data_IF_810845813847
#
_entry.id   IF_810845813847
#
_cell.length_a   1.000
_cell.length_b   1.000
_cell.length_c   1.000
_cell.angle_alpha   90.00
_cell.angle_beta   90.00
_cell.angle_gamma   90.00
#
_symmetry.space_group_name_H-M   'P 1'
#
loop_
_entity.id
_entity.type
_entity.pdbx_description
1 polymer ?
#
# COMPACT_ATOMS: atom_id res chain seq x y z
N UNK A 1 -1.47 -18.67 31.06
CA UNK A 1 -0.87 -19.47 30.26
C UNK A 1 -1.35 -19.84 28.69
N UNK A 2 -1.41 -19.73 27.70
CA UNK A 2 -0.70 -19.08 26.74
C UNK A 2 -2.17 -20.52 25.57
N UNK A 3 -2.40 -20.20 24.45
CA UNK A 3 -1.92 -19.57 23.42
C UNK A 3 -3.51 -19.28 22.70
N UNK A 4 -2.56 -17.29 22.10
CA UNK A 4 -3.33 -16.63 21.30
C UNK A 4 -2.99 -17.58 20.20
N UNK A 5 -3.79 -17.33 18.76
CA UNK A 5 -3.85 -17.77 17.49
C UNK A 5 -5.10 -16.86 16.79
N UNK A 6 -4.10 -15.59 16.05
CA UNK A 6 -5.08 -14.85 14.99
C UNK A 6 -4.48 -15.37 13.86
N UNK A 7 -5.54 -15.18 12.55
CA UNK A 7 -5.37 -16.01 11.82
C UNK A 7 -6.41 -17.22 11.13
N UNK A 8 -7.44 -17.33 10.10
CA UNK A 8 -8.08 -18.16 9.94
C UNK A 8 -7.71 -18.41 8.97
N UNK A 9 -6.73 -19.84 8.91
CA UNK A 9 -6.24 -20.57 7.86
C UNK A 9 -7.18 -21.62 7.35
N UNK A 10 -6.95 -21.82 5.87
CA UNK A 10 -7.60 -22.69 5.20
C UNK A 10 -7.09 -23.42 5.26
N UNK A 11 -8.14 -24.94 5.57
CA UNK A 11 -7.96 -26.63 5.88
C UNK A 11 -9.11 -27.20 6.47
N UNK A 12 -9.88 -28.23 6.33
CA UNK A 12 -10.57 -29.35 6.38
C UNK A 12 -10.09 -29.66 8.39
N UNK A 13 -11.73 -29.96 8.59
CA UNK A 13 -11.89 -30.42 9.90
C UNK A 13 -13.93 -30.30 10.25
N UNK A 14 -14.41 -31.43 9.65
CA UNK A 14 -15.34 -32.17 10.26
C UNK A 14 -16.37 -31.20 11.02
N UNK A 15 -17.16 -30.29 10.67
CA UNK A 15 -18.70 -30.06 11.41
C UNK A 15 -19.32 -31.01 12.17
N UNK A 16 -19.00 -30.97 13.72
CA UNK A 16 -20.29 -31.22 13.83
C UNK A 16 -21.74 -30.73 14.63
N UNK A 17 -23.09 -31.21 13.50
CA UNK A 17 -24.10 -30.34 14.18
C UNK A 17 -24.76 -31.04 15.15
N UNK A 18 -24.81 -29.94 16.11
CA UNK A 18 -25.58 -30.08 17.33
C UNK A 18 -26.96 -30.06 17.01
N UNK A 19 -27.93 -31.09 17.24
CA UNK A 19 -29.47 -30.83 17.41
C UNK A 19 -30.04 -29.18 17.67
N UNK A 20 -30.83 -29.02 16.61
CA UNK A 20 -32.24 -27.88 16.78
C UNK A 20 -32.89 -27.68 18.25
N UNK A 21 -32.80 -26.49 19.08
CA UNK A 21 -33.95 -25.90 19.77
C UNK A 21 -34.50 -24.73 19.02
N UNK A 22 -35.33 -24.80 19.96
CA UNK A 22 -36.01 -23.71 19.22
C UNK A 22 -35.74 -22.27 19.54
N UNK A 23 -36.01 -21.44 19.07
CA UNK A 23 -36.07 -19.73 19.54
C UNK A 23 -34.47 -19.21 18.76
N UNK A 24 -34.19 -18.71 17.79
CA UNK A 24 -33.36 -16.80 17.78
C UNK A 24 -34.15 -16.28 15.85
N UNK A 25 -34.47 -15.37 16.27
CA UNK A 25 -34.99 -14.55 14.98
C UNK A 25 -33.99 -14.02 14.01
N UNK A 26 -34.11 -14.05 12.78
CA UNK A 26 -33.91 -13.74 11.70
C UNK A 26 -32.33 -13.27 11.73
N UNK A 27 -31.80 -14.24 10.83
CA UNK A 27 -30.17 -14.63 10.45
C UNK A 27 -29.98 -15.01 8.77
N UNK A 28 -30.52 -13.78 8.08
CA UNK A 28 -30.28 -13.37 7.03
C UNK A 28 -28.63 -13.75 6.97
N UNK A 29 -28.10 -14.51 7.95
CA UNK A 29 -26.71 -14.60 7.41
C UNK A 29 -25.62 -16.25 7.35
N UNK A 30 -26.98 -16.63 6.49
CA UNK A 30 -26.65 -18.46 6.46
C UNK A 30 -26.57 -18.41 4.81
N UNK A 31 -27.10 -17.51 3.92
CA UNK A 31 -26.31 -17.72 2.60
C UNK A 31 -24.99 -17.28 1.81
N UNK A 32 -24.71 -16.40 2.61
CA UNK A 32 -22.95 -15.98 2.29
C UNK A 32 -22.22 -17.21 2.17
N UNK A 33 -22.42 -17.94 0.45
CA UNK A 33 -21.55 -18.98 -0.29
C UNK A 33 -19.77 -18.02 0.25
N UNK A 34 -19.07 -19.15 0.70
CA UNK A 34 -18.05 -18.26 0.81
C UNK A 34 -17.35 -18.83 -0.26
N UNK A 35 -17.40 -18.67 -1.25
CA UNK A 35 -16.68 -18.58 -2.64
C UNK A 35 -15.00 -18.14 -2.12
N UNK A 36 -14.00 -19.28 -1.79
CA UNK A 36 -12.60 -18.67 -2.11
C UNK A 36 -12.49 -18.81 -3.55
N UNK A 37 -12.40 -17.73 -4.06
CA UNK A 37 -11.75 -16.98 -5.52
C UNK A 37 -10.37 -17.30 -4.84
N UNK A 38 -9.31 -18.59 -5.88
CA UNK A 38 -7.96 -18.48 -6.14
C UNK A 38 -7.84 -17.41 -6.84
N UNK A 39 -7.20 -16.11 -6.07
CA UNK A 39 -7.29 -14.75 -6.65
C UNK A 39 -5.52 -14.78 -7.07
N UNK A 40 -4.93 -15.30 -7.96
CA UNK A 40 -4.09 -15.06 -9.03
C UNK A 40 -3.97 -13.24 -9.21
N UNK A 41 -2.82 -12.54 -9.03
CA UNK A 41 -2.78 -11.08 -8.81
C UNK A 41 -3.03 -11.18 -10.42
N UNK A 42 -3.75 -9.97 -10.84
CA UNK A 42 -4.12 -9.92 -12.23
C UNK A 42 -3.31 -8.55 -13.67
N UNK A 43 -1.94 -7.85 -12.35
CA UNK A 43 -1.26 -7.44 -13.11
C UNK A 43 0.08 -7.95 -13.35
N UNK A 44 1.28 -8.02 -14.47
CA UNK A 44 2.42 -8.38 -14.53
C UNK A 44 3.24 -6.88 -14.69
N UNK A 45 4.00 -6.33 -13.82
CA UNK A 45 5.22 -5.49 -13.73
C UNK A 45 6.60 -6.02 -14.52
N UNK A 46 7.32 -5.38 -15.19
CA UNK A 46 8.24 -5.50 -16.04
C UNK A 46 9.65 -4.74 -15.64
N UNK A 47 10.38 -4.97 -15.80
CA UNK A 47 11.91 -4.30 -15.47
C UNK A 47 12.63 -4.84 -16.81
N UNK A 48 13.53 -3.68 -16.99
CA UNK A 48 14.75 -4.31 -18.19
C UNK A 48 16.20 -3.78 -18.15
N UNK A 49 17.02 -4.58 -17.64
CA UNK A 49 18.14 -4.35 -17.66
C UNK A 49 19.08 -4.91 -18.84
N UNK A 50 19.83 -3.69 -19.41
CA UNK A 50 20.96 -4.16 -20.22
C UNK A 50 22.26 -4.40 -19.74
N UNK A 51 23.31 -5.15 -20.22
CA UNK A 51 24.23 -5.27 -19.53
C UNK A 51 25.46 -5.70 -21.17
N UNK A 52 26.51 -5.26 -21.22
CA UNK A 52 27.25 -5.99 -22.49
C UNK A 52 27.87 -7.23 -22.51
N UNK A 53 27.96 -7.87 -23.48
CA UNK A 53 28.47 -9.15 -23.05
C UNK A 53 29.88 -9.84 -22.71
N UNK A 54 30.53 -8.76 -22.72
CA UNK A 54 31.80 -8.22 -22.29
C UNK A 54 32.22 -8.54 -21.26
N UNK A 55 30.93 -7.42 -20.43
CA UNK A 55 30.80 -7.43 -18.90
C UNK A 55 30.91 -8.62 -18.36
N UNK A 56 29.52 -9.51 -19.11
CA UNK A 56 29.22 -10.61 -18.72
C UNK A 56 30.89 -11.72 -18.66
N UNK A 57 31.39 -11.57 -19.20
CA UNK A 57 32.63 -12.45 -19.53
C UNK A 57 33.94 -12.02 -18.69
N UNK A 58 33.86 -11.05 -18.22
CA UNK A 58 35.03 -10.37 -17.42
C UNK A 58 34.69 -10.20 -16.37
N UNK A 59 33.91 -10.76 -15.73
CA UNK A 59 33.29 -10.61 -14.44
C UNK A 59 32.84 -11.78 -13.58
N UNK A 60 33.02 -12.24 -12.28
CA UNK A 60 32.73 -13.05 -11.51
C UNK A 60 31.63 -13.65 -11.13
N UNK A 61 31.25 -14.91 -11.85
CA UNK A 61 29.66 -15.10 -11.95
C UNK A 61 28.95 -15.08 -10.26
N UNK A 62 29.17 -14.99 -9.22
CA UNK A 62 28.54 -14.07 -8.23
C UNK A 62 28.48 -12.89 -8.31
N UNK A 63 29.34 -12.12 -8.54
CA UNK A 63 28.95 -10.25 -8.75
C UNK A 63 28.01 -10.73 -9.75
N UNK A 64 28.46 -10.50 -11.68
CA UNK A 64 27.04 -10.85 -12.10
C UNK A 64 25.38 -11.28 -11.53
N UNK A 65 25.17 -12.22 -10.90
CA UNK A 65 24.09 -12.81 -10.27
C UNK A 65 23.84 -11.89 -9.50
N UNK A 66 24.45 -11.20 -8.19
CA UNK A 66 23.65 -10.58 -7.34
C UNK A 66 23.34 -8.91 -7.85
N UNK A 67 24.53 -8.38 -8.95
CA UNK A 67 24.44 -6.94 -9.02
C UNK A 67 22.94 -6.63 -10.00
N UNK A 68 23.16 -8.33 -11.03
CA UNK A 68 21.62 -7.75 -11.70
C UNK A 68 20.35 -7.86 -11.53
N UNK A 69 20.81 -9.28 -10.01
CA UNK A 69 19.36 -9.31 -8.69
C UNK A 69 18.86 -7.68 -8.29
N UNK A 70 19.80 -7.15 -7.90
CA UNK A 70 19.71 -6.62 -6.65
C UNK A 70 18.95 -5.03 -7.18
N UNK A 71 19.26 -4.87 -8.76
CA UNK A 71 19.02 -3.19 -9.55
C UNK A 71 17.59 -4.14 -10.09
N UNK A 72 17.40 -5.58 -10.56
CA UNK A 72 16.03 -5.45 -10.91
C UNK A 72 14.88 -5.69 -9.86
N UNK A 73 15.35 -6.37 -8.80
CA UNK A 73 14.44 -5.68 -7.60
C UNK A 73 14.50 -4.36 -7.03
N UNK A 74 15.12 -3.29 -6.86
CA UNK A 74 15.01 -2.17 -6.75
C UNK A 74 14.21 -1.36 -7.48
N UNK A 75 14.16 -1.87 -9.17
CA UNK A 75 13.76 -0.96 -10.01
C UNK A 75 11.97 -1.66 -10.28
N UNK A 76 11.70 -3.12 -10.03
CA UNK A 76 10.67 -3.55 -9.70
C UNK A 76 9.80 -2.95 -8.23
N UNK A 77 10.45 -2.91 -7.25
CA UNK A 77 10.12 -1.81 -5.97
C UNK A 77 9.57 -0.80 -6.17
N UNK A 78 10.57 0.10 -6.85
CA UNK A 78 10.09 1.19 -7.51
C UNK A 78 9.16 1.37 -7.76
N UNK A 79 8.78 0.69 -8.98
CA UNK A 79 7.60 0.71 -9.93
C UNK A 79 5.77 -0.18 -8.87
N UNK A 80 6.31 -0.68 -8.15
CA UNK A 80 5.28 -1.54 -7.38
C UNK A 80 4.60 -0.32 -6.44
N UNK A 81 6.11 0.51 -5.48
CA UNK A 81 5.17 1.30 -4.67
C UNK A 81 4.87 2.73 -5.23
N UNK A 82 5.16 3.10 -6.52
CA UNK A 82 4.48 3.59 -7.51
C UNK A 82 2.87 3.44 -7.86
N UNK A 83 2.96 2.25 -8.31
CA UNK A 83 1.40 1.60 -8.79
C UNK A 83 0.60 1.64 -7.32
N UNK A 84 1.18 1.17 -6.51
CA UNK A 84 0.28 0.92 -4.89
C UNK A 84 -0.29 2.86 -4.71
N UNK A 85 0.45 3.66 -4.94
CA UNK A 85 -0.21 5.12 -4.75
C UNK A 85 -0.30 5.63 -5.77
N UNK A 86 -0.55 5.17 -6.73
CA UNK A 86 -0.94 6.09 -8.14
C UNK A 86 -1.32 5.37 -9.23
N UNK A 87 -1.07 4.07 -9.20
CA UNK A 87 -1.64 3.21 -10.94
C UNK A 87 -2.97 4.06 -11.37
N UNK A 88 -3.02 4.06 -12.05
CA UNK A 88 -3.73 4.45 -12.91
C UNK A 88 -4.63 3.51 -14.35
N UNK A 89 -3.20 3.32 -14.70
CA UNK A 89 -3.45 2.52 -15.87
C UNK A 89 -4.00 1.06 -15.58
N UNK A 90 -4.33 0.69 -17.12
CA UNK A 90 -4.72 -0.61 -17.24
C UNK A 90 -4.09 -1.70 -16.68
N UNK A 91 -2.39 -1.69 -17.01
CA UNK A 91 -1.85 -2.61 -16.44
C UNK A 91 -0.85 -2.78 -15.65
N UNK A 92 -1.58 -1.83 -14.20
CA UNK A 92 -0.75 -1.71 -13.47
C UNK A 92 -1.99 -1.64 -12.35
N UNK A 93 -1.60 -2.26 -10.85
CA UNK A 93 -2.79 -1.95 -9.65
C UNK A 93 -3.19 -0.56 -9.73
N UNK A 94 -4.44 -0.49 -9.47
CA UNK A 94 -5.18 0.67 -9.36
C UNK A 94 -4.76 1.14 -7.47
N UNK A 95 -4.13 2.19 -7.83
CA UNK A 95 -3.57 3.63 -6.33
C UNK A 95 -4.55 3.45 -5.35
N UNK A 96 -3.96 3.82 -4.42
CA UNK A 96 -4.88 4.33 -3.35
C UNK A 96 -5.37 5.39 -3.98
N UNK A 97 -4.53 6.73 -3.94
CA UNK A 97 -5.09 7.86 -4.17
C UNK A 97 -5.96 8.21 -5.22
N UNK A 98 -5.54 7.48 -6.12
CA UNK A 98 -6.74 7.07 -7.64
C UNK A 98 -7.81 7.05 -7.55
N UNK A 99 -8.24 6.15 -6.81
CA UNK A 99 -9.47 5.24 -6.95
C UNK A 99 -10.62 6.20 -6.01
N UNK A 100 -11.64 6.40 -6.96
CA UNK A 100 -12.67 7.03 -6.89
C UNK A 100 -13.68 6.66 -5.38
N UNK A 101 -13.41 5.48 -5.21
CA UNK A 101 -14.60 4.89 -4.28
C UNK A 101 -14.15 5.42 -2.82
N UNK A 102 -12.77 6.02 -2.40
CA UNK A 102 -12.61 6.51 -1.64
C UNK A 102 -13.29 8.43 -1.44
N UNK A 103 -13.53 8.16 -0.40
CA UNK A 103 -14.56 9.87 0.19
C UNK A 103 -13.61 10.81 0.03
N UNK A 104 -13.72 11.67 -0.70
CA UNK A 104 -12.33 13.08 -0.81
C UNK A 104 -13.14 14.22 -0.38
N UNK A 105 -12.82 14.86 0.73
CA UNK A 105 -12.65 16.46 1.26
C UNK A 105 -12.26 17.46 0.70
N UNK A 106 -12.78 18.44 0.38
CA UNK A 106 -11.90 19.24 -0.71
C UNK A 106 -12.36 21.06 0.36
N UNK A 107 -11.08 21.29 1.20
CA UNK A 107 -11.23 22.82 2.31
C UNK A 107 -9.59 23.09 2.41
N UNK A 108 -9.32 24.54 2.24
CA UNK A 108 -8.10 24.63 2.96
C UNK A 108 -7.14 24.06 3.85
N UNK A 109 -6.01 23.97 3.63
CA UNK A 109 -5.29 23.57 4.51
C UNK A 109 -5.03 23.93 5.74
N UNK A 110 -5.68 23.82 7.08
CA UNK A 110 -5.81 24.07 8.26
C UNK A 110 -5.62 23.29 9.52
N UNK A 111 -5.67 23.27 10.46
CA UNK A 111 -5.76 22.93 11.73
C UNK A 111 -6.87 22.16 11.80
N UNK A 112 -8.61 22.84 11.34
CA UNK A 112 -9.47 22.26 12.03
C UNK A 112 -9.58 21.58 10.62
N UNK A 113 -9.57 21.75 9.65
CA UNK A 113 -9.40 20.70 8.17
C UNK A 113 -9.16 18.93 8.67
N UNK A 114 -7.56 19.27 9.41
CA UNK A 114 -6.94 17.98 9.76
C UNK A 114 -7.84 17.26 10.78
N UNK A 115 -8.38 18.21 11.45
CA UNK A 115 -9.25 17.52 12.55
C UNK A 115 -10.41 16.71 11.98
N UNK A 116 -11.05 18.02 10.87
CA UNK A 116 -12.10 17.13 10.73
C UNK A 116 -11.90 15.87 10.01
N UNK A 117 -10.88 15.56 9.32
CA UNK A 117 -10.67 14.60 8.39
C UNK A 117 -10.16 13.55 9.55
N UNK A 118 -9.96 13.53 10.58
CA UNK A 118 -9.73 12.16 11.79
C UNK A 118 -11.22 11.99 12.21
N UNK A 119 -11.97 13.52 12.26
CA UNK A 119 -13.63 12.45 13.02
C UNK A 119 -14.21 12.01 11.60
N UNK A 120 -14.37 12.06 10.46
CA UNK A 120 -14.71 11.64 9.29
C UNK A 120 -14.81 9.98 8.94
N UNK A 121 -13.89 9.93 10.11
CA UNK A 121 -13.31 8.51 9.46
C UNK A 121 -13.86 7.70 10.48
N UNK A 122 -14.67 6.93 10.48
CA UNK A 122 -15.65 5.95 11.43
C UNK A 122 -14.81 5.64 12.54
N UNK A 123 -15.13 5.54 13.65
CA UNK A 123 -14.55 6.00 15.20
C UNK A 123 -13.76 4.02 15.50
N UNK A 124 -14.44 3.45 14.76
CA UNK A 124 -13.65 1.79 14.44
C UNK A 124 -12.45 1.70 14.11
N UNK A 125 -11.80 2.57 13.18
CA UNK A 125 -10.49 2.51 12.05
C UNK A 125 -9.77 3.45 12.93
N UNK A 126 -10.33 4.25 13.60
CA UNK A 126 -9.46 5.38 14.05
C UNK A 126 -8.06 4.54 15.26
N UNK A 127 -8.16 3.92 15.95
CA UNK A 127 -6.83 3.14 16.58
C UNK A 127 -5.78 2.60 15.64
N UNK A 128 -6.28 2.21 14.51
CA UNK A 128 -5.00 2.07 14.00
C UNK A 128 -4.58 2.68 12.61
N UNK A 129 -5.12 3.88 12.21
CA UNK A 129 -5.28 4.35 11.41
C UNK A 129 -3.89 5.55 11.37
N UNK A 130 -3.10 5.95 9.88
CA UNK A 130 -2.36 6.73 9.66
C UNK A 130 -2.30 7.50 9.20
N UNK A 131 -1.47 8.41 8.70
CA UNK A 131 -1.51 9.59 7.43
C UNK A 131 -0.31 9.12 6.98
N UNK A 132 -0.73 9.33 5.27
CA UNK A 132 -0.27 9.04 4.26
C UNK A 132 0.23 10.04 3.48
N UNK A 133 1.23 10.34 3.54
CA UNK A 133 1.44 12.06 2.41
C UNK A 133 2.83 12.39 1.34
N UNK A 134 2.74 12.87 0.44
CA UNK A 134 4.35 13.15 0.03
C UNK A 134 5.08 13.90 0.70
N UNK A 135 6.43 14.27 1.00
CA UNK A 135 7.18 15.16 1.43
C UNK A 135 7.26 16.69 1.40
N UNK A 136 6.48 17.32 -0.15
CA UNK A 136 5.75 18.23 -0.10
C UNK A 136 4.59 18.65 0.64
N UNK A 137 4.01 17.95 0.47
CA UNK A 137 2.67 18.05 1.74
C UNK A 137 2.98 17.85 3.16
N UNK A 138 3.89 17.25 3.07
CA UNK A 138 4.35 17.03 5.03
C UNK A 138 4.57 18.61 5.13
N UNK A 139 5.96 19.11 4.18
CA UNK A 139 6.40 20.68 4.76
C UNK A 139 5.50 21.45 4.85
N UNK A 140 3.99 21.56 4.27
CA UNK A 140 3.12 21.96 4.48
C UNK A 140 2.60 21.99 5.57
N UNK A 141 1.73 20.67 5.84
CA UNK A 141 1.52 20.33 7.09
C UNK A 141 2.29 20.92 8.42
N UNK A 142 3.44 20.36 8.22
CA UNK A 142 4.54 21.01 9.58
C UNK A 142 4.19 22.09 9.78
N UNK A 143 4.14 22.84 8.93
CA UNK A 143 4.08 24.43 9.44
C UNK A 143 2.35 24.77 10.46
N UNK A 144 1.73 24.12 9.90
CA UNK A 144 0.31 24.12 10.92
C UNK A 144 0.39 24.12 12.31
N UNK A 145 0.05 25.25 12.90
CA UNK A 145 -0.06 25.78 14.67
C UNK A 145 -1.46 25.67 14.70
N UNK A 146 -1.83 24.92 16.10
CA UNK A 146 -2.94 25.28 16.43
C UNK A 146 -3.16 27.17 16.83
N UNK A 147 -4.57 27.59 17.51
CA UNK A 147 -4.58 28.64 18.01
C UNK A 147 -3.43 29.50 19.06
N UNK A 148 -2.80 28.26 19.70
CA UNK A 148 -2.33 28.56 21.12
C UNK A 148 -0.60 28.97 20.46
N UNK A 149 -0.11 28.81 18.57
CA UNK A 149 1.02 28.99 18.02
C UNK A 149 1.82 27.53 18.68
N UNK A 150 0.98 26.73 19.09
CA UNK A 150 1.86 25.36 18.84
C UNK A 150 1.48 24.17 17.80
N UNK A 151 2.64 23.53 17.24
CA UNK A 151 2.87 22.55 16.28
C UNK A 151 2.19 21.39 16.35
N UNK A 152 1.15 20.92 15.60
CA UNK A 152 0.56 19.46 15.42
C UNK A 152 1.54 18.75 15.41
N UNK A 153 2.24 19.13 14.54
CA UNK A 153 2.73 17.79 14.02
C UNK A 153 4.26 17.70 15.05
N UNK A 154 4.67 16.71 15.40
CA UNK A 154 6.32 16.53 16.13
C UNK A 154 6.63 15.30 15.82
N UNK A 155 8.00 15.50 15.81
CA UNK A 155 8.92 15.02 15.17
C UNK A 155 9.41 13.81 16.53
N UNK A 156 9.67 12.37 15.85
CA UNK A 156 9.85 11.43 16.58
C UNK A 156 11.93 11.61 17.52
N UNK A 157 12.32 11.87 17.99
CA UNK A 157 13.78 12.12 18.81
C UNK A 157 14.19 10.51 18.96
N UNK A 158 13.05 9.61 19.06
CA UNK A 158 13.79 8.18 19.49
C UNK A 158 13.56 7.32 17.94
N UNK A 159 14.81 6.15 17.84
CA UNK A 159 14.97 5.37 16.60
C UNK A 159 13.82 4.20 16.86
N UNK A 160 12.91 5.00 15.11
CA UNK A 160 12.02 3.28 14.94
C UNK A 160 10.62 3.92 15.49
N UNK A 161 10.48 4.89 16.15
CA UNK A 161 8.70 5.76 16.40
C UNK A 161 8.77 6.23 15.59
N UNK A 162 7.55 6.37 14.19
CA UNK A 162 7.17 7.36 13.28
C UNK A 162 7.27 8.94 14.25
N UNK A 163 7.09 9.54 13.32
CA UNK A 163 6.83 10.72 13.80
C UNK A 163 5.52 10.88 13.59
N UNK A 164 4.73 11.60 14.51
CA UNK A 164 3.01 11.89 14.65
C UNK A 164 2.37 13.39 14.16
N UNK A 165 1.01 13.10 13.96
CA UNK A 165 0.57 14.44 13.78
C UNK A 165 -1.02 13.97 13.79
N UNK A 166 -1.36 14.87 15.45
CA UNK A 166 -2.32 15.27 16.30
C UNK A 166 -2.37 13.53 16.60
N UNK A 167 -1.72 13.29 17.02
CA UNK A 167 -1.33 12.23 17.97
C UNK A 167 -1.15 10.75 17.17
N UNK A 168 -1.31 10.29 15.65
CA UNK A 168 -1.42 9.68 14.52
C UNK A 168 0.12 9.18 13.93
N UNK A 169 0.57 8.42 13.40
CA UNK A 169 1.65 8.04 13.10
C UNK A 169 1.51 8.62 11.78
N UNK A 170 2.94 9.74 11.00
CA UNK A 170 2.82 9.89 9.71
C UNK A 170 3.70 9.10 8.97
N UNK A 171 3.54 8.24 7.80
CA UNK A 171 4.23 8.35 7.20
C UNK A 171 3.94 8.83 5.67
N UNK A 172 5.65 9.00 4.93
CA UNK A 172 5.35 9.81 3.38
C UNK A 172 5.69 8.85 2.48
N UNK A 173 5.97 9.02 1.44
CA UNK A 173 5.91 8.15 -0.08
C UNK A 173 6.18 9.52 -1.00
N UNK A 174 7.35 8.98 -1.48
CA UNK A 174 7.74 9.98 -2.71
C UNK A 174 6.63 10.30 -3.97
N UNK A 175 6.08 9.15 -4.58
CA UNK A 175 5.35 8.71 -5.10
C UNK A 175 3.34 9.40 -4.89
N UNK A 176 3.56 9.55 -3.34
CA UNK A 176 2.18 9.67 -3.11
C UNK A 176 2.01 11.57 -3.83
N UNK A 177 0.33 12.07 -4.37
CA UNK A 177 0.45 13.33 -5.20
C UNK A 177 0.73 14.51 -3.76
N UNK A 178 1.01 15.36 -4.61
CA UNK A 178 1.14 16.88 -3.87
C UNK A 178 -0.13 17.35 -3.17
N UNK A 179 -0.46 18.25 -1.98
CA UNK A 179 -1.41 18.53 -1.65
C UNK A 179 -2.34 17.87 -1.08
N UNK A 180 -1.97 16.43 -0.99
CA UNK A 180 -3.24 15.19 -0.66
C UNK A 180 -3.04 15.16 0.57
N UNK A 181 -3.90 14.71 1.62
CA UNK A 181 -3.42 13.60 2.87
C UNK A 181 -4.52 12.79 3.01
N UNK A 182 -4.15 11.43 3.03
CA UNK A 182 -4.60 10.43 3.23
C UNK A 182 -4.68 10.04 4.85
N UNK A 183 -6.00 9.73 5.74
CA UNK A 183 -6.11 9.05 6.68
C UNK A 183 -7.04 8.12 6.82
N UNK A 184 -6.29 7.15 7.66
CA UNK A 184 -7.52 5.75 7.61
C UNK A 184 -6.38 5.17 8.24
N UNK A 185 -7.11 3.20 7.91
CA UNK A 185 -6.46 2.29 8.47
C UNK A 185 -6.52 1.34 7.30
N UNK A 186 -4.75 1.64 6.53
CA UNK A 186 -4.42 1.31 5.53
C UNK A 186 -4.78 -0.71 5.83
N UNK A 187 -4.36 -1.41 6.48
CA UNK A 187 -4.70 -2.36 7.08
C UNK A 187 -5.80 -3.24 5.87
N UNK A 188 -7.21 -2.61 6.59
CA UNK A 188 -8.56 -2.75 6.19
C UNK A 188 -8.67 -2.15 4.54
N UNK A 189 -8.24 -1.05 4.37
CA UNK A 189 -9.00 0.07 3.66
C UNK A 189 -7.82 -0.43 1.84
N UNK A 190 -6.59 -1.16 2.01
CA UNK A 190 -6.04 -1.30 0.42
C UNK A 190 -5.30 -2.63 0.75
N UNK A 191 -5.73 -3.77 0.13
CA UNK A 191 -5.21 -4.53 0.01
C UNK A 191 -4.12 -5.07 -1.36
N UNK A 192 -3.00 -5.56 -0.80
CA UNK A 192 -1.70 -5.98 -1.78
C UNK A 192 -2.16 -7.38 -2.18
N UNK A 193 -1.59 -8.25 -3.66
CA UNK A 193 -1.85 -9.22 -3.27
C UNK A 193 -0.64 -9.59 -4.27
N UNK A 194 0.78 -9.95 -3.92
CA UNK A 194 1.58 -9.79 -4.33
C UNK A 194 2.59 -10.98 -4.81
N UNK A 195 2.98 -11.90 -5.52
CA UNK A 195 4.10 -13.07 -5.50
C UNK A 195 5.18 -12.93 -4.87
N UNK A 196 5.90 -13.52 -3.84
CA UNK A 196 7.26 -13.22 -3.39
C UNK A 196 8.18 -13.26 -3.65
N UNK A 197 8.21 -13.43 -5.52
CA UNK A 197 9.62 -13.63 -6.04
C UNK A 197 9.06 -12.87 -7.67
N UNK A 198 10.24 -13.34 -8.10
CA UNK A 198 10.00 -12.02 -9.78
C UNK A 198 10.51 -13.28 -10.45
N UNK A 199 10.12 -13.55 -11.84
CA UNK A 199 11.28 -14.43 -12.61
C UNK A 199 11.98 -13.77 -13.41
N UNK A 200 13.22 -14.17 -13.97
CA UNK A 200 14.41 -13.24 -14.55
C UNK A 200 14.07 -14.26 -15.91
N UNK A 201 14.40 -13.80 -17.21
CA UNK A 201 14.77 -14.62 -18.62
C UNK A 201 15.80 -13.35 -18.97
N UNK A 202 16.88 -14.50 -19.33
CA UNK A 202 18.25 -13.47 -20.25
C UNK A 202 18.13 -13.85 -21.66
N UNK A 203 18.41 -12.57 -22.21
CA UNK A 203 17.98 -12.52 -24.05
C UNK A 203 19.29 -12.60 -24.31
N UNK A 204 20.02 -12.99 -24.87
CA UNK A 204 21.17 -12.82 -25.82
C UNK A 204 21.25 -12.37 -27.21
N UNK A 205 19.57 -12.49 -27.83
CA UNK A 205 19.37 -12.57 -29.27
C UNK A 205 19.06 -11.07 -29.79
N UNK A 206 18.12 -10.14 -28.98
CA UNK A 206 17.34 -9.49 -29.34
C UNK A 206 18.59 -7.61 -29.70
N UNK A 207 19.09 -7.76 -28.84
CA UNK A 207 20.10 -6.57 -29.05
C UNK A 207 21.94 -6.98 -28.81
N UNK A 208 22.20 -7.41 -29.83
CA UNK A 208 23.54 -7.67 -29.62
C UNK A 208 24.54 -6.25 -30.18
N UNK A 209 25.76 -6.10 -29.53
CA UNK A 209 26.35 -7.05 -28.29
C UNK A 209 26.13 -7.58 -26.84
N UNK A 210 24.81 -6.66 -26.35
CA UNK A 210 24.61 -6.81 -25.06
C UNK A 210 23.53 -7.96 -25.06
N UNK A 211 23.57 -8.40 -23.63
CA UNK A 211 22.35 -9.07 -23.25
C UNK A 211 21.60 -8.29 -22.32
N UNK A 212 20.00 -8.80 -22.46
CA UNK A 212 18.70 -7.74 -21.84
C UNK A 212 18.36 -8.91 -20.71
N UNK A 213 18.62 -8.67 -19.31
CA UNK A 213 17.58 -9.64 -18.23
C UNK A 213 16.35 -9.00 -18.68
N UNK A 214 14.96 -9.35 -18.83
CA UNK A 214 13.74 -9.10 -18.60
C UNK A 214 13.59 -9.93 -17.18
N UNK A 215 13.13 -9.13 -16.11
CA UNK A 215 12.37 -9.23 -15.12
C UNK A 215 10.79 -9.22 -15.03
N UNK A 216 9.88 -10.34 -14.82
CA UNK A 216 8.68 -10.02 -14.55
C UNK A 216 8.20 -10.67 -13.60
N UNK A 217 7.25 -9.48 -12.42
CA UNK A 217 6.46 -9.81 -11.43
C UNK A 217 5.24 -9.37 -11.75
N UNK A 218 4.14 -10.27 -10.65
CA UNK A 218 2.54 -10.58 -10.78
C UNK A 218 2.36 -9.83 -9.64
N UNK A 219 1.57 -9.27 -9.67
CA UNK A 219 0.74 -8.02 -8.26
C UNK A 219 -0.15 -7.80 -8.67
N UNK A 220 -0.82 -7.07 -7.73
CA UNK A 220 -2.49 -6.53 -7.56
C UNK A 220 -2.71 -5.88 -6.41
N UNK A 221 -3.30 -5.01 -6.27
CA UNK A 221 -3.61 -3.66 -5.57
C UNK A 221 -5.19 -3.37 -5.41
N UNK A 222 -5.86 -3.05 -5.14
CA UNK A 222 -6.89 -2.58 -4.44
C UNK A 222 -7.72 -2.12 -3.49
N UNK A 223 -8.49 -1.36 -3.16
CA UNK A 223 -9.36 -0.69 -2.45
C UNK A 223 -10.41 -1.70 -1.71
N UNK A 224 -10.55 -2.01 -0.41
CA UNK A 224 -11.27 -3.43 -0.25
C UNK A 224 -12.52 -2.60 0.54
N UNK A 225 -12.00 -1.81 1.34
CA UNK A 225 -12.92 -1.14 2.18
C UNK A 225 -13.13 0.37 2.03
N UNK A 226 -13.76 1.03 1.32
CA UNK A 226 -13.77 2.68 0.83
C UNK A 226 -14.21 3.50 2.60
N UNK A 227 -14.68 2.84 3.47
CA UNK A 227 -14.85 3.27 4.60
C UNK A 227 -13.65 3.36 5.47
N UNK A 228 -13.18 2.95 5.38
CA UNK A 228 -11.67 2.74 6.33
C UNK A 228 -10.84 3.89 5.65
N UNK A 229 -10.79 4.52 4.40
CA UNK A 229 -9.54 5.57 4.23
C UNK A 229 -10.48 7.01 3.17
N UNK A 230 -10.02 8.10 4.09
CA UNK A 230 -10.03 9.13 3.74
C UNK A 230 -9.04 10.59 3.00
N UNK A 231 -9.37 10.85 2.69
CA UNK A 231 -8.40 11.78 1.71
C UNK A 231 -9.12 13.12 1.76
N UNK A 232 -8.28 14.07 2.25
CA UNK A 232 -8.33 15.84 2.13
C UNK A 232 -7.35 16.49 0.92
N UNK A 233 -7.75 16.79 0.66
CA UNK A 233 -7.27 18.23 -1.11
C UNK A 233 -7.28 19.34 -0.95
N UNK A 234 -6.21 19.76 -1.20
CA UNK A 234 -6.39 21.64 -1.24
C UNK A 234 -5.71 21.53 -2.46
N UNK A 235 -6.13 23.14 -3.23
CA UNK A 235 -5.81 23.89 -3.96
C UNK A 235 -4.42 24.90 -4.07
N UNK A 236 -4.51 25.41 -2.39
CA UNK A 236 -4.11 27.01 -2.10
C UNK A 236 -2.25 26.27 -1.52
N UNK A 237 -1.69 27.16 -2.86
CA UNK A 237 -0.08 26.95 -2.50
C UNK A 237 -0.24 28.09 -1.28
N UNK A 238 0.37 27.58 -0.07
CA UNK A 238 0.78 28.41 0.97
C UNK A 238 1.91 29.34 0.37
#
# INVERSE_FOLDING_TARGET
MTDFNFFRDGGNGILKVPTIGPYLPCTMKQLATVVMVEYSPPYEMGAIIQRSQRFLDDSMPEIITASIGEELYTRIRQLEGRAYMIGARYDEPPGVFTSQRIQRSHSDLSANAVIDLVYTLEARYRPSSAFLCSENTLREVRRLQDADGRFLYQDSLAPGVPARLIGYPCYTDPDAPDRQLMFGDFREGYRIDAQPYFTILRDPFSQKPHVLFHATHKTGGKVENDEALKILEWNNAS
#
